data_IF_058329503231
#
_entry.id   IF_058329503231
#
_cell.length_a   1.000
_cell.length_b   1.000
_cell.length_c   1.000
_cell.angle_alpha   90.00
_cell.angle_beta   90.00
_cell.angle_gamma   90.00
#
_symmetry.space_group_name_H-M   'P 1'
#
loop_
_entity.id
_entity.type
_entity.pdbx_description
1 polymer ?
#
# COMPACT_ATOMS: atom_id res chain seq x y z
N UNK A 1 -0.94 -5.43 -7.75
CA UNK A 1 -2.11 -4.62 -7.34
C UNK A 1 -3.57 -5.25 -7.84
N UNK A 2 -3.69 -6.14 -6.72
CA UNK A 2 -5.23 -6.56 -7.04
C UNK A 2 -6.39 -5.81 -6.64
N UNK A 3 -7.55 -5.78 -7.87
CA UNK A 3 -8.80 -4.89 -7.08
C UNK A 3 -9.70 -5.08 -6.28
N UNK A 4 -10.05 -4.47 -5.24
CA UNK A 4 -10.45 -5.15 -3.67
C UNK A 4 -12.04 -4.43 -4.38
N UNK A 5 -13.22 -4.78 -4.09
CA UNK A 5 -14.41 -4.48 -3.89
C UNK A 5 -14.97 -4.90 -2.42
N UNK A 6 -14.34 -5.93 -1.55
CA UNK A 6 -15.03 -5.90 -0.34
C UNK A 6 -15.41 -5.04 0.43
N UNK A 7 -14.05 -4.30 0.61
CA UNK A 7 -13.41 -3.59 1.73
C UNK A 7 -14.57 -2.25 1.65
N UNK A 8 -15.07 -1.92 0.51
CA UNK A 8 -15.94 -0.68 0.21
C UNK A 8 -17.25 -1.19 -0.12
N UNK A 9 -17.56 -2.10 -0.43
CA UNK A 9 -19.50 -2.50 -0.19
C UNK A 9 -19.47 -2.79 1.33
N UNK A 10 -18.23 -3.23 2.03
CA UNK A 10 -18.62 -3.75 3.70
C UNK A 10 -19.12 -2.23 4.52
N UNK A 11 -18.12 -1.62 4.24
CA UNK A 11 -18.07 0.15 4.98
C UNK A 11 -19.34 0.79 4.34
N UNK A 12 -19.69 0.71 3.21
CA UNK A 12 -21.27 1.28 2.74
C UNK A 12 -22.53 0.29 3.66
N UNK A 13 -23.02 -1.05 3.21
CA UNK A 13 -23.22 -1.60 4.23
C UNK A 13 -23.62 -1.57 5.61
N UNK A 14 -22.48 -0.76 6.03
CA UNK A 14 -22.44 -0.43 7.78
C UNK A 14 -22.77 1.06 8.11
N UNK A 15 -22.78 1.61 6.70
CA UNK A 15 -23.24 3.16 6.85
C UNK A 15 -22.09 3.74 7.22
N UNK A 16 -20.47 3.68 7.00
CA UNK A 16 -19.49 3.92 7.29
C UNK A 16 -18.60 4.65 6.26
N UNK A 17 -19.87 4.96 5.22
CA UNK A 17 -18.69 5.20 3.90
C UNK A 17 -18.45 7.15 4.22
N UNK A 18 -19.15 7.97 5.32
CA UNK A 18 -18.55 9.03 5.23
C UNK A 18 -18.07 9.20 6.37
N UNK A 19 -17.43 8.01 7.38
CA UNK A 19 -16.83 8.24 8.54
C UNK A 19 -15.69 7.63 8.83
N UNK A 20 -15.50 6.90 7.62
CA UNK A 20 -13.76 5.93 7.73
C UNK A 20 -13.41 6.04 6.00
N UNK A 21 -11.95 6.15 6.36
CA UNK A 21 -11.62 6.51 4.67
C UNK A 21 -10.74 5.10 4.52
N UNK A 22 -10.99 4.46 2.98
CA UNK A 22 -9.61 3.51 3.20
C UNK A 22 -8.19 4.04 2.00
N UNK A 23 -7.36 3.63 2.38
CA UNK A 23 -6.07 3.70 1.79
C UNK A 23 -5.41 2.51 1.43
N UNK A 24 -4.48 2.54 0.16
CA UNK A 24 -4.31 1.24 -0.23
C UNK A 24 -3.28 1.58 -1.28
N UNK A 25 -1.87 0.79 -1.11
CA UNK A 25 -1.18 0.42 -2.34
C UNK A 25 -1.80 -0.40 -3.75
N UNK A 26 -2.72 -1.06 -3.60
CA UNK A 26 -3.62 -1.57 -4.17
C UNK A 26 -4.44 -1.00 -4.88
N UNK A 27 -5.92 -1.58 -5.51
CA UNK A 27 -6.81 -0.68 -5.75
C UNK A 27 -8.34 -1.12 -5.60
N UNK A 28 -9.02 0.35 -5.71
CA UNK A 28 -10.63 -0.25 -5.69
C UNK A 28 -11.15 0.07 -6.70
N UNK A 29 -12.41 -0.96 -6.46
CA UNK A 29 -13.53 -1.02 -7.51
C UNK A 29 -14.27 0.43 -7.83
N UNK A 30 -14.65 0.91 -9.25
CA UNK A 30 -15.06 1.71 -9.63
C UNK A 30 -16.31 2.36 -8.42
N UNK A 31 -17.31 1.06 -8.05
CA UNK A 31 -18.56 1.24 -7.27
C UNK A 31 -18.32 1.98 -5.97
N UNK A 32 -17.35 2.62 -6.12
CA UNK A 32 -16.72 2.84 -4.18
C UNK A 32 -17.79 4.18 -3.88
N UNK A 33 -17.89 4.29 -2.67
CA UNK A 33 -18.57 5.64 -1.55
C UNK A 33 -17.79 5.97 -1.15
N UNK A 34 -17.37 7.04 -0.83
CA UNK A 34 -16.37 7.61 0.34
C UNK A 34 -15.25 7.86 0.05
N UNK A 35 -14.29 8.28 0.83
CA UNK A 35 -12.66 8.52 0.55
C UNK A 35 -11.94 7.15 0.39
N UNK A 36 -12.16 6.65 -0.89
CA UNK A 36 -11.26 5.49 -0.87
C UNK A 36 -9.97 5.41 -1.90
N UNK A 37 -8.80 5.68 -1.62
CA UNK A 37 -7.25 5.73 -1.98
C UNK A 37 -6.92 4.43 -1.99
N UNK A 38 -6.45 4.24 -4.03
CA UNK A 38 -5.70 3.31 -4.27
C UNK A 38 -4.68 3.82 -4.85
N UNK A 39 -3.39 2.91 -5.12
CA UNK A 39 -2.57 3.64 -5.83
C UNK A 39 -1.23 4.25 -5.06
N UNK A 40 -1.29 3.92 -3.35
CA UNK A 40 -0.13 4.68 -2.65
C UNK A 40 1.24 4.15 -2.67
N UNK A 41 1.58 5.19 -3.20
CA UNK A 41 3.17 4.73 -3.75
C UNK A 41 3.80 5.50 -2.89
N UNK A 42 5.43 5.12 -2.77
CA UNK A 42 5.69 3.87 -2.92
C UNK A 42 5.26 2.85 -2.55
N UNK A 43 4.92 1.16 -2.94
CA UNK A 43 3.44 0.29 -2.35
C UNK A 43 4.50 -0.10 -0.66
N UNK A 44 4.24 -0.79 0.40
CA UNK A 44 4.90 -1.06 1.27
C UNK A 44 5.82 -2.12 1.10
N UNK A 45 5.57 -3.05 0.04
CA UNK A 45 6.96 -4.38 -0.63
C UNK A 45 8.11 -3.30 -1.08
N UNK A 46 8.02 -2.19 -1.64
CA UNK A 46 9.32 -1.37 -2.02
C UNK A 46 9.81 -0.06 -0.44
N UNK A 47 9.36 -0.41 0.38
CA UNK A 47 9.41 0.32 1.71
C UNK A 47 9.04 1.82 1.07
N UNK A 48 7.32 1.77 0.77
CA UNK A 48 6.96 3.20 0.75
C UNK A 48 6.63 3.36 2.15
N UNK A 49 6.06 4.80 2.80
CA UNK A 49 5.70 5.17 4.53
C UNK A 49 4.59 4.03 4.70
N UNK A 50 3.45 3.67 3.88
CA UNK A 50 2.15 2.70 3.84
C UNK A 50 2.74 1.82 4.86
N UNK A 51 3.81 1.03 4.62
CA UNK A 51 4.31 -0.23 4.90
C UNK A 51 4.93 -0.15 6.81
N UNK A 52 4.78 1.41 6.67
CA UNK A 52 5.21 1.66 8.64
C UNK A 52 4.15 2.07 9.53
N UNK A 53 2.94 1.91 8.68
CA UNK A 53 2.02 2.44 9.46
C UNK A 53 1.50 1.45 10.74
N UNK A 54 1.10 2.02 11.90
CA UNK A 54 1.39 1.31 12.94
C UNK A 54 -0.55 1.31 13.53
N UNK A 55 -1.29 0.41 14.18
CA UNK A 55 -2.44 0.47 14.60
C UNK A 55 -3.11 1.67 15.47
N UNK A 56 -3.50 2.33 15.47
CA UNK A 56 -3.58 3.89 16.37
C UNK A 56 -3.00 4.84 16.43
N UNK A 57 -2.34 5.24 15.02
CA UNK A 57 -1.66 6.41 13.98
C UNK A 57 -2.52 7.00 13.48
N UNK A 58 -2.79 8.53 13.47
CA UNK A 58 -3.26 9.14 12.39
C UNK A 58 -2.93 9.54 11.25
N UNK A 59 -3.68 8.96 10.18
CA UNK A 59 -3.60 9.76 9.11
C UNK A 59 -4.28 10.92 8.88
N UNK A 60 -4.09 11.99 8.12
CA UNK A 60 -4.38 13.29 7.83
C UNK A 60 -4.84 13.03 6.17
N UNK A 61 -5.72 13.33 5.69
CA UNK A 61 -6.58 13.34 4.29
C UNK A 61 -6.40 14.61 4.10
N UNK A 62 -6.20 15.79 3.38
CA UNK A 62 -6.77 16.91 2.89
C UNK A 62 -6.64 16.78 0.98
N UNK A 63 -8.04 16.84 0.92
CA UNK A 63 -8.58 16.75 -0.80
C UNK A 63 -8.15 18.24 -1.19
N UNK A 64 -8.48 19.55 -0.54
CA UNK A 64 -7.88 20.26 -1.28
C UNK A 64 -6.49 20.75 -1.41
N UNK A 65 -5.62 20.53 -0.61
CA UNK A 65 -3.88 19.96 -0.85
C UNK A 65 -3.35 19.07 -1.80
N UNK A 66 -4.29 18.21 -2.03
CA UNK A 66 -3.98 16.93 -2.72
C UNK A 66 -2.69 15.95 -1.00
N UNK A 67 -2.84 15.97 -0.44
CA UNK A 67 -2.00 15.24 0.35
C UNK A 67 -2.17 14.51 1.47
N UNK A 68 -1.75 13.11 1.63
CA UNK A 68 -1.70 12.32 2.88
C UNK A 68 -0.58 12.33 3.54
N UNK A 69 -0.70 12.22 4.76
CA UNK A 69 0.46 12.02 5.92
C UNK A 69 0.23 11.19 6.94
N UNK A 70 1.14 10.83 7.19
CA UNK A 70 0.99 9.87 8.43
C UNK A 70 1.45 10.67 10.02
N UNK A 71 0.68 11.29 10.57
CA UNK A 71 1.20 11.65 11.72
C UNK A 71 2.33 11.70 12.69
N UNK A 72 3.34 11.34 12.08
CA UNK A 72 4.41 10.85 13.06
C UNK A 72 5.48 12.24 12.91
N UNK A 73 6.67 11.73 13.88
CA UNK A 73 7.82 12.72 13.60
C UNK A 73 8.68 12.04 12.50
N UNK A 74 9.18 12.90 12.16
CA UNK A 74 10.43 12.51 11.20
C UNK A 74 11.36 11.10 11.64
N UNK A 75 11.82 11.42 13.07
CA UNK A 75 12.55 10.74 13.63
C UNK A 75 11.72 9.58 14.36
N UNK A 76 10.24 9.09 14.59
CA UNK A 76 9.72 8.26 14.98
C UNK A 76 9.55 7.54 13.58
N UNK A 77 9.16 7.80 12.31
CA UNK A 77 9.35 7.49 11.19
C UNK A 77 10.60 6.88 10.37
N UNK A 78 11.77 7.46 11.20
CA UNK A 78 13.12 7.05 10.26
C UNK A 78 13.09 5.47 11.47
N UNK A 79 13.03 5.55 12.77
CA UNK A 79 13.03 4.85 13.83
C UNK A 79 12.75 3.29 12.87
N UNK A 80 11.09 3.67 13.10
CA UNK A 80 10.47 2.45 12.29
C UNK A 80 10.71 2.45 11.01
N UNK A 81 11.40 2.62 9.92
CA UNK A 81 12.08 2.25 9.10
C UNK A 81 13.63 1.43 9.51
N UNK A 82 14.33 1.68 10.09
CA UNK A 82 15.41 1.33 10.87
C UNK A 82 14.89 -0.29 11.44
N UNK A 83 13.59 0.09 12.21
CA UNK A 83 13.46 -1.87 13.11
C UNK A 83 12.90 -2.30 11.68
N UNK A 84 12.32 -1.81 10.65
CA UNK A 84 11.96 -2.55 9.60
C UNK A 84 13.12 -3.36 8.49
N UNK A 85 14.22 -2.51 8.12
CA UNK A 85 15.13 -2.70 7.41
C UNK A 85 16.36 -3.72 8.57
N UNK A 86 16.23 -3.69 9.77
CA UNK A 86 17.00 -4.76 10.71
C UNK A 86 16.37 -5.64 10.54
N UNK A 87 15.52 -6.35 9.84
CA UNK A 87 14.54 -7.22 9.73
C UNK A 87 15.41 -8.69 8.56
N UNK A 88 16.28 -7.54 7.97
CA UNK A 88 17.54 -8.11 6.88
C UNK A 88 16.26 -8.92 5.68
N UNK A 89 16.50 -10.44 5.30
CA UNK A 89 15.88 -10.91 4.44
C UNK A 89 13.85 -10.86 4.49
N UNK A 90 13.87 -10.87 5.68
CA UNK A 90 12.42 -10.62 5.85
C UNK A 90 11.45 -9.37 6.09
N UNK A 91 12.49 -8.09 5.53
CA UNK A 91 12.31 -6.55 5.92
C UNK A 91 11.27 -6.47 4.12
N UNK A 92 10.44 -6.14 4.75
CA UNK A 92 9.20 -5.42 4.00
C UNK A 92 8.08 -6.67 2.65
N UNK A 93 8.13 -7.65 3.65
CA UNK A 93 7.29 -8.97 3.36
C UNK A 93 6.63 -9.18 4.41
N UNK A 94 5.32 -9.88 4.20
CA UNK A 94 4.64 -10.32 4.94
C UNK A 94 4.60 -11.51 6.07
N UNK A 95 4.33 -11.29 6.84
CA UNK A 95 4.95 -12.16 8.24
C UNK A 95 4.15 -13.39 7.99
N UNK A 96 2.68 -13.47 8.06
CA UNK A 96 2.06 -14.51 8.46
C UNK A 96 0.85 -14.68 7.38
N UNK A 97 1.80 -15.00 5.94
CA UNK A 97 0.97 -14.76 4.99
C UNK A 97 1.75 -16.37 4.08
N UNK A 98 0.49 -17.07 4.53
CA UNK A 98 0.47 -18.73 3.70
C UNK A 98 -0.17 -18.66 2.37
N UNK A 99 0.18 -18.46 1.25
CA UNK A 99 -0.22 -18.01 0.08
C UNK A 99 0.92 -18.98 -1.41
N UNK A 100 0.47 -19.81 -2.25
CA UNK A 100 1.25 -19.94 -3.25
C UNK A 100 0.94 -18.74 -4.16
N UNK A 101 2.45 -18.18 -4.58
CA UNK A 101 2.60 -17.33 -5.64
C UNK A 101 3.01 -18.26 -6.50
N UNK A 102 2.66 -18.03 -8.05
CA UNK A 102 2.84 -18.63 -9.04
C UNK A 102 4.53 -18.36 -9.69
N UNK A 103 4.97 -19.05 -10.53
CA UNK A 103 6.13 -18.38 -11.23
C UNK A 103 5.39 -17.33 -12.05
N UNK A 104 4.41 -17.25 -12.78
CA UNK A 104 3.74 -16.15 -13.69
C UNK A 104 3.57 -15.18 -12.28
N UNK A 105 3.60 -14.90 -11.71
CA UNK A 105 3.08 -13.72 -10.19
C UNK A 105 4.61 -13.14 -9.92
N UNK A 106 5.55 -14.34 -9.56
CA UNK A 106 6.76 -13.98 -9.44
C UNK A 106 7.46 -12.99 -10.23
N UNK A 107 7.38 -13.97 -11.86
CA UNK A 107 7.91 -12.55 -13.08
C UNK A 107 7.52 -11.76 -13.04
N UNK A 108 5.96 -11.56 -13.07
CA UNK A 108 5.44 -10.54 -12.98
C UNK A 108 6.04 -9.18 -11.78
N UNK A 109 5.94 -9.48 -10.73
CA UNK A 109 6.24 -9.07 -9.36
C UNK A 109 8.12 -8.65 -9.61
N UNK A 110 8.76 -9.09 -10.35
CA UNK A 110 9.92 -8.77 -10.41
C UNK A 110 10.49 -7.78 -11.32
N UNK A 111 9.58 -7.56 -12.60
CA UNK A 111 9.51 -6.72 -13.78
C UNK A 111 8.33 -5.19 -13.49
N UNK A 112 7.30 -5.48 -12.28
CA UNK A 112 6.18 -4.55 -12.31
C UNK A 112 7.18 -3.10 -12.05
N UNK A 113 6.94 -2.25 -12.23
CA UNK A 113 6.83 -0.93 -11.97
C UNK A 113 6.01 -0.11 -10.70
N UNK A 114 6.66 0.35 -9.81
CA UNK A 114 5.59 1.60 -9.07
C UNK A 114 4.43 1.98 -10.37
N UNK A 115 3.24 2.04 -9.21
CA UNK A 115 1.70 2.32 -9.39
C UNK A 115 1.21 3.61 -10.24
N UNK A 116 2.35 4.77 -9.59
CA UNK A 116 2.81 6.02 -10.14
C UNK A 116 3.54 5.86 -11.63
N UNK A 117 4.25 5.01 -12.29
CA UNK A 117 4.39 5.52 -13.21
C UNK A 117 3.87 3.83 -14.24
N UNK A 118 2.41 4.05 -13.96
CA UNK A 118 1.41 2.75 -14.53
C UNK A 118 1.62 1.18 -14.66
N UNK A 119 2.39 0.78 -13.89
CA UNK A 119 2.80 0.06 -13.36
C UNK A 119 3.06 -1.44 -14.42
N UNK A 120 4.06 -0.62 -15.49
CA UNK A 120 4.37 -1.21 -16.39
C UNK A 120 4.90 -2.05 -16.48
N UNK A 121 5.88 -3.42 -17.04
CA UNK A 121 6.71 -4.39 -16.92
C UNK A 121 7.96 -3.88 -18.11
N UNK A 122 9.25 -3.66 -16.72
CA UNK A 122 10.26 -3.32 -17.08
C UNK A 122 11.57 -4.62 -17.03
N UNK A 123 12.09 -4.73 -18.45
CA UNK A 123 12.38 -5.62 -18.55
C UNK A 123 14.13 -5.90 -18.15
N UNK A 124 14.59 -4.50 -18.04
CA UNK A 124 16.31 -4.09 -17.91
C UNK A 124 16.24 -4.41 -16.44
N UNK A 125 15.37 -4.83 -15.39
CA UNK A 125 14.97 -4.76 -14.24
C UNK A 125 16.00 -6.39 -13.64
N UNK A 126 15.70 -7.32 -14.84
CA UNK A 126 15.97 -8.77 -14.81
C UNK A 126 17.09 -8.96 -16.30
N UNK A 127 17.28 -8.03 -16.85
CA UNK A 127 18.64 -8.28 -17.84
C UNK A 127 20.25 -7.99 -16.71
N UNK A 128 21.04 -8.53 -17.49
CA UNK A 128 22.44 -8.42 -16.65
C UNK A 128 23.53 -7.74 -17.31
#
# INVERSE_FOLDING_TARGET
MQEMLYPTSYLKSKGLGKACALLTDGRFSGGTSGLSIGHASPEAAEGGAIGLVHEGDTIEIDIPKRSIRLVISDEELAARRAEMEARGSKAWKPENRDRYVSAALRAYGAMATSADKGAVRDVSQIER
#
